data_IF_256091007661
#
_entry.id   IF_256091007661
#
_cell.length_a   1.000
_cell.length_b   1.000
_cell.length_c   1.000
_cell.angle_alpha   90.00
_cell.angle_beta   90.00
_cell.angle_gamma   90.00
#
_symmetry.space_group_name_H-M   'P 1'
#
loop_
_entity.id
_entity.type
_entity.pdbx_description
1 polymer ?
#
# COMPACT_ATOMS: atom_id res chain seq x y z
N UNK A 1 -27.71 38.50 70.71
CA UNK A 1 -27.61 36.97 70.69
C UNK A 1 -28.06 36.67 69.17
N UNK A 2 -27.05 35.30 68.78
CA UNK A 2 -27.70 34.93 67.26
C UNK A 2 -29.02 33.90 67.71
N UNK A 3 -29.18 32.95 67.21
CA UNK A 3 -29.38 33.08 65.75
C UNK A 3 -30.34 33.74 64.97
N UNK A 4 -31.23 33.20 63.67
CA UNK A 4 -31.16 32.61 62.18
C UNK A 4 -31.97 32.97 61.40
N UNK A 5 -31.67 32.80 60.14
CA UNK A 5 -32.05 33.22 58.80
C UNK A 5 -33.54 32.82 58.02
N UNK A 6 -34.09 33.25 57.38
CA UNK A 6 -35.32 32.85 56.67
C UNK A 6 -34.93 32.36 54.98
N UNK A 7 -35.42 31.37 54.65
CA UNK A 7 -35.12 30.99 53.14
C UNK A 7 -35.48 32.33 52.11
N UNK A 8 -35.02 32.05 50.73
CA UNK A 8 -34.67 33.10 49.70
C UNK A 8 -35.76 32.02 48.84
N UNK A 9 -36.69 33.72 48.94
CA UNK A 9 -37.78 33.43 47.25
C UNK A 9 -36.85 33.99 46.25
N UNK A 10 -36.88 33.39 44.56
CA UNK A 10 -36.45 33.54 44.38
C UNK A 10 -36.99 35.08 43.66
N UNK A 11 -36.73 36.10 42.99
CA UNK A 11 -37.13 37.69 42.63
C UNK A 11 -36.14 37.75 41.52
N UNK A 12 -37.09 37.74 40.19
CA UNK A 12 -36.33 37.80 38.54
C UNK A 12 -36.80 39.34 38.98
N UNK A 13 -35.74 40.51 38.56
CA UNK A 13 -35.30 41.31 38.08
C UNK A 13 -35.02 41.69 36.23
N UNK A 14 -35.78 42.07 35.50
CA UNK A 14 -35.25 42.99 34.73
C UNK A 14 -34.37 44.35 35.02
N UNK A 15 -33.08 44.56 33.66
CA UNK A 15 -32.77 45.74 33.78
C UNK A 15 -32.57 46.23 32.64
N UNK A 16 -33.24 47.44 32.19
CA UNK A 16 -33.05 47.98 30.81
C UNK A 16 -31.79 48.68 30.78
N UNK A 17 -30.91 48.67 29.72
CA UNK A 17 -29.42 49.42 30.12
C UNK A 17 -29.56 49.75 28.45
N UNK A 18 -29.21 51.36 28.69
CA UNK A 18 -28.94 52.49 27.92
C UNK A 18 -28.06 52.43 27.49
N UNK A 19 -27.85 52.24 25.90
CA UNK A 19 -27.12 52.30 24.92
C UNK A 19 -26.07 53.76 24.33
N UNK A 20 -25.03 54.08 24.96
CA UNK A 20 -24.10 54.71 24.31
C UNK A 20 -23.10 54.32 23.07
N UNK A 21 -23.14 55.00 22.21
CA UNK A 21 -22.23 54.25 21.52
C UNK A 21 -20.74 54.73 21.37
N UNK A 22 -20.20 53.52 21.85
CA UNK A 22 -18.69 54.08 22.10
C UNK A 22 -18.43 53.38 20.13
N UNK A 23 -17.44 54.48 19.83
CA UNK A 23 -16.26 54.44 18.78
C UNK A 23 -15.17 53.39 19.10
N UNK A 24 -15.65 52.14 18.72
CA UNK A 24 -14.80 50.96 18.08
C UNK A 24 -13.82 51.33 16.74
N UNK A 25 -12.54 52.16 17.20
CA UNK A 25 -11.68 52.37 16.02
C UNK A 25 -11.51 51.29 15.68
N UNK A 26 -11.67 50.75 13.98
CA UNK A 26 -11.50 49.27 13.55
C UNK A 26 -9.84 48.84 13.33
N UNK A 27 -9.34 48.60 14.55
CA UNK A 27 -7.63 48.06 14.13
C UNK A 27 -7.56 46.81 12.45
N UNK A 28 -7.40 47.15 11.65
CA UNK A 28 -7.65 46.39 10.68
C UNK A 28 -6.26 45.35 10.63
N UNK A 29 -6.40 44.46 11.57
CA UNK A 29 -5.45 43.39 11.56
C UNK A 29 -5.34 42.54 10.32
N UNK A 30 -4.77 43.02 9.02
CA UNK A 30 -4.20 42.90 8.18
C UNK A 30 -3.17 41.44 8.21
N UNK A 31 -4.19 40.45 8.43
CA UNK A 31 -3.38 39.20 8.39
C UNK A 31 -2.62 38.42 7.39
N UNK A 32 -1.93 39.12 7.24
CA UNK A 32 -0.74 38.31 5.76
C UNK A 32 -1.03 36.93 5.55
N UNK A 33 -0.98 36.50 4.69
CA UNK A 33 -1.25 35.26 4.08
C UNK A 33 0.30 34.47 4.29
N UNK A 34 0.36 33.59 5.59
CA UNK A 34 1.19 32.80 5.70
C UNK A 34 2.13 32.14 4.60
N UNK A 35 2.27 32.69 3.50
CA UNK A 35 3.01 31.59 2.42
C UNK A 35 4.24 30.73 3.16
N UNK A 36 3.91 29.41 2.63
CA UNK A 36 4.43 28.36 2.59
C UNK A 36 5.36 28.52 2.32
N UNK A 37 6.54 28.65 2.39
CA UNK A 37 7.84 28.59 1.43
C UNK A 37 7.77 27.45 0.83
N UNK A 38 7.95 27.56 -0.33
CA UNK A 38 8.30 26.23 -1.07
C UNK A 38 9.81 25.63 -1.05
N UNK A 39 10.28 24.98 -0.85
CA UNK A 39 11.28 23.99 -0.37
C UNK A 39 12.77 24.34 -1.54
N UNK A 40 13.62 24.38 -0.88
CA UNK A 40 14.81 24.58 -2.20
C UNK A 40 14.47 23.65 -3.53
N UNK A 41 14.79 23.75 -4.29
CA UNK A 41 15.36 22.59 -5.41
C UNK A 41 16.74 22.17 -5.65
N UNK A 42 17.35 21.05 -5.15
CA UNK A 42 18.42 20.50 -5.21
C UNK A 42 18.54 19.54 -6.25
N UNK A 43 19.30 20.16 -7.57
CA UNK A 43 19.46 19.39 -8.31
C UNK A 43 20.84 18.51 -8.39
N UNK A 44 20.60 16.85 -8.57
CA UNK A 44 21.72 15.99 -8.26
C UNK A 44 21.89 15.09 -9.99
N UNK A 45 23.24 15.32 -9.91
CA UNK A 45 23.58 14.62 -11.51
C UNK A 45 25.03 14.83 -12.02
N UNK A 46 25.10 14.54 -13.06
CA UNK A 46 26.44 15.12 -14.09
C UNK A 46 25.98 16.54 -14.04
N UNK A 47 27.15 17.21 -13.73
CA UNK A 47 27.57 18.77 -14.25
C UNK A 47 26.20 19.71 -13.40
N UNK A 48 25.55 18.95 -12.20
CA UNK A 48 24.32 19.71 -11.17
C UNK A 48 25.64 20.17 -10.24
N UNK A 49 24.61 21.09 -9.19
CA UNK A 49 25.28 21.31 -7.62
C UNK A 49 25.63 20.13 -7.00
N UNK A 50 25.00 18.71 -7.22
CA UNK A 50 25.15 17.92 -6.11
C UNK A 50 25.76 16.65 -6.93
N UNK A 51 26.74 16.04 -6.98
CA UNK A 51 27.29 14.93 -7.72
C UNK A 51 26.19 13.47 -7.54
N UNK A 52 25.96 13.50 -6.42
CA UNK A 52 24.81 12.62 -5.91
C UNK A 52 23.85 12.72 -4.70
N UNK A 53 22.81 12.01 -4.69
CA UNK A 53 21.69 12.30 -4.02
C UNK A 53 22.17 12.57 -2.26
N UNK A 54 22.50 11.71 -2.15
CA UNK A 54 22.80 11.51 -0.18
C UNK A 54 24.12 12.75 -0.23
N UNK A 55 24.69 13.65 -1.11
CA UNK A 55 25.62 14.87 -1.12
C UNK A 55 24.16 15.99 -1.13
N UNK A 56 23.33 15.52 -1.66
CA UNK A 56 21.84 16.72 -1.87
C UNK A 56 21.23 16.50 -0.43
N UNK A 57 20.55 15.49 0.45
CA UNK A 57 20.42 15.08 1.17
C UNK A 57 21.41 15.50 2.76
N UNK A 58 22.48 15.73 2.53
CA UNK A 58 23.42 16.20 3.95
C UNK A 58 23.03 17.91 3.84
N UNK A 59 22.90 18.32 2.80
CA UNK A 59 22.73 19.85 2.32
C UNK A 59 21.25 20.44 2.37
N UNK A 60 20.10 19.68 2.49
CA UNK A 60 18.41 19.91 1.91
C UNK A 60 18.06 20.63 3.26
N UNK A 61 17.52 21.29 3.45
CA UNK A 61 16.44 21.63 4.68
C UNK A 61 15.11 20.85 4.62
N UNK A 62 13.94 21.08 5.63
CA UNK A 62 12.68 19.67 6.01
C UNK A 62 11.82 21.02 5.27
N UNK A 63 11.28 19.99 4.00
CA UNK A 63 10.52 20.41 3.29
C UNK A 63 11.11 20.71 1.43
N UNK A 64 12.51 20.63 1.29
CA UNK A 64 13.19 20.41 0.26
C UNK A 64 12.75 19.74 -0.77
N UNK A 65 12.84 19.96 -2.19
CA UNK A 65 13.11 19.01 -3.10
C UNK A 65 14.18 18.79 -3.71
N UNK A 66 14.51 16.85 -3.93
CA UNK A 66 16.29 16.86 -4.02
C UNK A 66 16.07 16.05 -5.66
N UNK A 67 15.82 16.65 -6.77
CA UNK A 67 15.69 16.13 -8.02
C UNK A 67 17.21 15.38 -8.87
N UNK A 68 16.88 14.25 -9.05
CA UNK A 68 18.10 12.78 -9.36
C UNK A 68 18.21 13.13 -10.35
N UNK A 69 18.89 13.23 -10.99
CA UNK A 69 18.90 12.86 -12.99
C UNK A 69 19.32 11.29 -13.37
N UNK A 70 18.30 11.06 -14.18
CA UNK A 70 17.96 9.59 -14.44
C UNK A 70 18.78 9.27 -15.65
N UNK A 71 19.85 10.20 -15.81
CA UNK A 71 20.67 9.67 -16.84
C UNK A 71 21.79 8.69 -17.01
N UNK A 72 22.13 8.65 -15.39
CA UNK A 72 23.36 7.91 -15.21
C UNK A 72 22.85 6.88 -13.90
N UNK A 73 23.78 5.74 -13.64
CA UNK A 73 23.32 5.11 -12.31
C UNK A 73 24.06 5.91 -10.65
N UNK A 74 23.81 5.38 -9.60
CA UNK A 74 24.39 6.06 -8.89
C UNK A 74 24.98 5.27 -7.76
N UNK A 75 26.12 3.89 -8.20
CA UNK A 75 26.66 3.09 -7.33
C UNK A 75 27.03 3.70 -6.66
N UNK A 76 26.83 3.11 -4.93
CA UNK A 76 27.38 2.99 -3.71
C UNK A 76 27.34 4.48 -2.99
N UNK A 77 26.21 4.65 -3.20
CA UNK A 77 25.96 6.07 -2.66
C UNK A 77 24.56 6.09 -1.86
N UNK A 78 25.06 5.67 -0.51
CA UNK A 78 24.45 4.94 0.13
C UNK A 78 24.19 5.79 1.73
N UNK A 79 23.23 6.35 2.47
CA UNK A 79 23.31 6.98 3.71
C UNK A 79 22.05 7.39 4.13
N UNK A 80 21.93 8.02 5.06
CA UNK A 80 20.57 8.57 5.96
C UNK A 80 20.10 9.40 4.95
N UNK A 81 18.66 9.33 5.17
CA UNK A 81 17.69 10.34 5.11
C UNK A 81 17.37 11.16 5.88
N UNK A 82 17.73 12.46 6.47
CA UNK A 82 17.51 12.90 7.87
C UNK A 82 16.75 14.31 7.95
N UNK A 83 15.74 14.44 6.70
CA UNK A 83 14.76 16.32 6.16
C UNK A 83 13.88 15.47 6.63
N UNK A 84 13.12 16.22 7.48
CA UNK A 84 11.79 15.94 6.93
C UNK A 84 10.71 16.62 6.41
N UNK A 85 9.66 16.09 5.86
CA UNK A 85 8.72 16.16 4.50
C UNK A 85 9.68 16.41 3.09
N UNK A 86 10.97 15.68 3.30
CA UNK A 86 12.03 15.72 1.98
C UNK A 86 10.92 14.99 0.61
N UNK A 87 10.84 15.93 -0.38
CA UNK A 87 10.35 15.10 -1.58
C UNK A 87 11.85 14.83 -2.18
N UNK A 88 12.02 13.59 -2.72
CA UNK A 88 13.19 12.90 -4.01
C UNK A 88 12.25 12.83 -4.79
N UNK A 89 12.88 13.38 -6.22
CA UNK A 89 12.01 13.04 -7.41
C UNK A 89 13.31 12.37 -8.37
N UNK A 90 13.09 11.15 -9.30
CA UNK A 90 13.54 11.13 -10.16
C UNK A 90 13.35 11.78 -11.71
N UNK A 91 14.23 12.81 -12.36
CA UNK A 91 13.77 13.65 -13.79
C UNK A 91 15.02 12.90 -14.76
N UNK A 92 14.24 13.50 -15.95
CA UNK A 92 15.09 13.07 -17.51
C UNK A 92 15.29 11.57 -17.55
N UNK A 93 14.66 11.09 -16.51
CA UNK A 93 14.69 8.84 -17.00
C UNK A 93 14.26 8.95 -15.30
N UNK A 94 14.72 7.40 -14.80
CA UNK A 94 14.34 6.95 -13.89
C UNK A 94 16.24 6.80 -13.18
N UNK A 95 16.49 7.60 -12.77
CA UNK A 95 18.10 7.39 -11.81
C UNK A 95 17.67 5.83 -11.09
N UNK A 96 18.97 5.35 -11.05
CA UNK A 96 19.54 4.07 -10.50
C UNK A 96 20.39 3.68 -9.59
N UNK A 97 19.86 3.41 -8.21
CA UNK A 97 20.81 3.64 -7.15
C UNK A 97 21.28 2.16 -6.73
N UNK A 98 22.05 1.98 -6.91
CA UNK A 98 22.65 0.80 -6.72
C UNK A 98 23.30 0.85 -5.95
N UNK A 99 23.55 -0.45 -4.76
CA UNK A 99 24.02 -0.09 -3.40
C UNK A 99 25.44 -0.63 -3.50
N UNK A 100 25.90 -1.16 -4.57
CA UNK A 100 27.26 -1.13 -5.02
C UNK A 100 28.05 -1.97 -3.86
N UNK A 101 27.46 -3.02 -2.89
CA UNK A 101 27.59 -3.86 -2.18
C UNK A 101 28.27 -3.01 -0.77
N UNK A 102 27.97 -1.90 -0.83
CA UNK A 102 27.87 -0.54 0.77
C UNK A 102 26.42 -0.64 1.11
N UNK A 103 26.43 0.12 2.50
CA UNK A 103 25.05 0.36 3.16
C UNK A 103 24.96 1.82 4.29
N UNK A 104 24.03 2.01 4.04
CA UNK A 104 24.19 3.00 5.34
C UNK A 104 23.44 2.04 6.97
N UNK A 105 24.24 2.32 7.77
CA UNK A 105 24.37 1.93 9.36
C UNK A 105 24.33 0.10 9.30
N UNK A 106 24.31 -0.44 8.88
CA UNK A 106 24.18 -1.50 8.56
C UNK A 106 22.58 -1.93 8.13
N UNK A 107 22.30 -1.36 7.61
CA UNK A 107 21.07 -1.30 7.51
C UNK A 107 20.05 -1.67 6.03
N UNK A 108 20.71 -0.86 4.62
CA UNK A 108 19.98 -0.77 3.85
C UNK A 108 21.09 0.11 2.35
N UNK A 109 20.06 0.51 1.62
CA UNK A 109 20.70 1.52 0.78
C UNK A 109 20.12 2.98 0.90
N UNK A 110 18.92 3.29 1.37
CA UNK A 110 18.69 4.47 1.80
C UNK A 110 18.01 4.10 3.73
N UNK A 111 18.32 4.91 4.64
CA UNK A 111 17.73 4.97 5.70
C UNK A 111 17.29 5.80 6.19
N UNK A 112 15.64 6.24 6.01
CA UNK A 112 15.01 7.26 6.05
C UNK A 112 14.52 7.62 7.52
N UNK A 113 15.02 8.41 8.32
CA UNK A 113 14.77 9.18 9.62
C UNK A 113 14.11 10.43 9.57
N UNK A 114 14.10 10.82 8.83
CA UNK A 114 13.14 12.15 8.47
C UNK A 114 11.60 11.58 8.29
N UNK A 115 10.75 12.47 8.89
CA UNK A 115 9.25 12.35 8.54
C UNK A 115 8.70 12.55 7.33
N UNK A 116 7.69 12.00 7.20
CA UNK A 116 6.66 12.59 6.55
C UNK A 116 7.35 12.23 4.73
N UNK A 117 8.73 11.96 4.43
CA UNK A 117 9.60 11.99 3.36
C UNK A 117 8.44 11.28 1.86
N UNK A 118 8.95 11.86 1.10
CA UNK A 118 8.46 11.31 -0.67
C UNK A 118 9.50 10.85 -1.29
N UNK A 119 9.24 9.69 -1.97
CA UNK A 119 10.09 9.16 -2.97
C UNK A 119 9.55 9.14 -3.97
N UNK A 120 10.17 9.68 -5.12
CA UNK A 120 9.15 9.36 -6.78
C UNK A 120 10.25 8.91 -7.46
N UNK A 121 9.61 8.31 -8.59
CA UNK A 121 10.37 7.61 -9.86
C UNK A 121 11.91 7.71 -9.37
N UNK A 122 12.42 6.06 -8.40
CA UNK A 122 13.90 5.80 -8.58
C UNK A 122 13.86 4.51 -8.46
N UNK A 123 14.77 3.85 -9.16
CA UNK A 123 15.04 2.36 -9.20
C UNK A 123 15.82 2.26 -8.33
N UNK A 124 15.69 1.08 -7.14
CA UNK A 124 16.66 0.63 -6.07
C UNK A 124 17.22 -0.96 -5.85
N UNK A 125 18.48 -1.24 -6.37
CA UNK A 125 18.73 -2.37 -6.13
C UNK A 125 19.86 -2.66 -5.41
N UNK A 126 20.29 -4.22 -4.98
CA UNK A 126 21.34 -4.29 -4.60
C UNK A 126 22.26 -4.56 -3.14
N UNK A 127 20.80 -4.02 -2.46
CA UNK A 127 20.75 -3.70 -0.97
C UNK A 127 20.89 -5.06 -0.21
N UNK A 128 22.83 -5.52 0.44
CA UNK A 128 23.01 -6.34 1.41
C UNK A 128 23.35 -5.86 2.55
N UNK A 129 23.13 -6.46 3.71
CA UNK A 129 24.05 -6.32 4.92
C UNK A 129 24.10 -7.80 5.66
N UNK A 130 25.29 -7.87 7.17
CA UNK A 130 25.20 -8.56 7.90
C UNK A 130 24.67 -9.67 8.17
N UNK A 131 23.53 -9.10 8.62
CA UNK A 131 21.88 -9.86 9.37
C UNK A 131 21.23 -10.44 8.06
N UNK A 132 21.37 -9.93 7.14
CA UNK A 132 20.76 -10.27 5.32
C UNK A 132 19.29 -9.74 5.66
N UNK A 133 19.20 -8.37 5.97
CA UNK A 133 17.78 -7.75 6.40
C UNK A 133 18.16 -6.58 5.16
N UNK A 134 18.61 -6.35 4.26
CA UNK A 134 19.34 -5.24 3.94
C UNK A 134 18.23 -4.60 2.69
N UNK A 135 17.87 -3.55 3.40
CA UNK A 135 17.00 -2.85 2.43
C UNK A 135 17.02 -1.96 1.41
N UNK A 136 16.44 -1.82 -0.07
CA UNK A 136 16.42 -0.36 -0.62
C UNK A 136 15.96 0.56 0.47
N UNK A 137 14.55 0.98 1.21
CA UNK A 137 14.28 1.73 1.81
C UNK A 137 14.00 0.89 3.15
N UNK A 138 15.03 1.65 3.86
CA UNK A 138 14.71 1.38 5.54
C UNK A 138 14.25 2.35 6.14
N UNK A 139 12.82 2.01 6.75
CA UNK A 139 12.08 3.25 7.03
C UNK A 139 11.99 3.58 8.52
N UNK A 140 12.18 4.62 9.39
CA UNK A 140 12.74 4.78 10.78
C UNK A 140 11.75 6.08 11.04
N UNK A 141 11.47 6.93 10.65
CA UNK A 141 10.63 8.01 10.52
C UNK A 141 9.47 8.27 10.46
N UNK A 142 8.44 8.62 10.70
CA UNK A 142 7.24 8.98 10.85
C UNK A 142 6.29 9.25 9.51
N UNK A 143 5.95 8.50 8.99
CA UNK A 143 4.86 8.40 7.67
C UNK A 143 5.98 8.55 6.60
N UNK A 144 5.41 7.66 5.42
CA UNK A 144 6.07 7.87 4.31
C UNK A 144 5.53 7.42 3.02
N UNK A 145 6.01 7.83 1.73
CA UNK A 145 4.95 8.55 0.38
C UNK A 145 6.21 7.37 -0.40
N UNK A 146 6.00 6.08 -1.07
CA UNK A 146 6.77 5.72 -2.34
C UNK A 146 5.94 5.98 -3.94
N UNK A 147 5.79 6.70 -4.55
CA UNK A 147 5.28 6.50 -5.87
C UNK A 147 6.05 6.03 -7.08
N UNK A 148 5.50 5.61 -8.08
CA UNK A 148 6.34 5.12 -9.78
C UNK A 148 7.83 4.54 -9.52
N UNK A 149 8.53 3.98 -8.49
CA UNK A 149 9.32 3.65 -8.10
C UNK A 149 9.55 1.66 -8.21
N UNK A 150 10.59 1.06 -8.80
CA UNK A 150 10.73 0.14 -8.50
C UNK A 150 12.07 -0.26 -7.86
N UNK A 151 11.88 -1.31 -6.99
CA UNK A 151 13.18 -2.02 -5.91
C UNK A 151 12.64 -3.62 -5.77
N UNK A 152 14.26 -3.56 -6.22
CA UNK A 152 14.44 -5.02 -6.84
C UNK A 152 15.89 -5.67 -6.36
N UNK A 153 16.12 -7.19 -6.76
CA UNK A 153 16.93 -7.82 -6.20
C UNK A 153 17.82 -7.46 -4.90
N UNK A 154 17.25 -6.79 -3.90
CA UNK A 154 17.58 -6.81 -2.72
C UNK A 154 17.53 -7.76 -1.77
N UNK A 155 17.95 -7.39 -0.67
CA UNK A 155 17.52 -8.38 1.00
C UNK A 155 15.71 -7.89 1.11
N UNK A 156 15.47 -6.58 1.26
CA UNK A 156 14.03 -6.04 1.11
C UNK A 156 13.90 -5.20 0.11
N UNK A 157 12.79 -4.96 -0.20
CA UNK A 157 12.43 -3.77 -0.85
C UNK A 157 11.98 -2.59 -0.28
N UNK A 158 11.15 -3.00 0.52
CA UNK A 158 10.86 -1.90 1.63
C UNK A 158 11.12 -2.79 3.05
N UNK A 159 11.50 -1.78 4.13
CA UNK A 159 11.47 -2.60 5.12
C UNK A 159 11.37 -1.67 6.24
N UNK A 160 10.06 -1.05 7.38
CA UNK A 160 10.00 -0.50 8.32
C UNK A 160 10.07 -0.79 9.87
N UNK A 161 10.14 -0.04 10.87
CA UNK A 161 9.86 0.13 12.15
C UNK A 161 8.72 -0.32 12.39
N UNK A 162 8.52 -0.06 13.85
CA UNK A 162 7.27 0.02 14.32
C UNK A 162 7.28 1.60 14.38
N UNK A 163 5.54 2.25 14.23
CA UNK A 163 5.39 3.38 14.58
C UNK A 163 4.03 3.24 14.85
N UNK A 164 3.42 3.62 15.77
CA UNK A 164 2.01 3.03 15.83
C UNK A 164 1.25 5.16 15.57
N UNK A 165 2.25 6.27 14.99
CA UNK A 165 1.42 7.24 14.42
C UNK A 165 1.55 7.05 12.66
N UNK A 166 2.60 6.55 11.79
CA UNK A 166 3.01 6.54 10.57
C UNK A 166 1.84 6.17 9.78
N UNK A 167 1.66 6.79 9.09
CA UNK A 167 1.00 6.37 7.42
C UNK A 167 1.94 6.05 6.46
N UNK A 168 1.98 4.90 5.75
CA UNK A 168 2.56 4.23 4.43
C UNK A 168 1.76 4.56 3.29
N UNK A 169 2.06 5.25 2.26
CA UNK A 169 1.52 4.99 1.21
C UNK A 169 2.50 4.40 0.30
N UNK A 170 2.17 3.66 -0.37
CA UNK A 170 2.69 2.98 -1.49
C UNK A 170 2.27 2.48 -3.15
N UNK A 171 2.57 3.60 -3.93
CA UNK A 171 1.63 3.40 -5.12
C UNK A 171 2.49 3.69 -6.57
N UNK A 172 1.83 2.99 -7.86
CA UNK A 172 2.27 3.08 -8.91
C UNK A 172 3.71 2.25 -8.95
N UNK A 173 3.78 1.58 -8.26
CA UNK A 173 5.51 0.94 -8.17
C UNK A 173 5.59 -0.27 -8.46
N UNK A 174 6.65 -0.36 -8.24
CA UNK A 174 7.04 -2.34 -8.96
C UNK A 174 7.88 -2.73 -7.82
N UNK A 175 8.22 -4.30 -7.46
CA UNK A 175 8.61 -4.84 -6.32
C UNK A 175 8.69 -6.30 -6.96
N UNK A 176 10.57 -6.89 -7.61
CA UNK A 176 10.53 -7.90 -7.79
C UNK A 176 11.91 -8.46 -7.27
N UNK A 177 11.67 -9.34 -7.01
CA UNK A 177 13.00 -10.99 -6.08
C UNK A 177 13.55 -10.55 -5.13
N UNK A 178 13.16 -9.46 -4.26
CA UNK A 178 13.65 -9.05 -2.83
C UNK A 178 13.83 -10.18 -2.08
N UNK A 179 14.40 -10.36 -1.05
CA UNK A 179 14.58 -11.78 -0.34
C UNK A 179 16.42 -12.28 -0.46
N UNK A 180 16.22 -12.68 0.88
CA UNK A 180 17.65 -13.91 1.20
C UNK A 180 17.36 -15.31 0.22
N UNK A 181 16.49 -15.77 0.32
CA UNK A 181 15.69 -17.24 0.34
C UNK A 181 15.68 -17.79 1.77
N UNK A 182 15.42 -16.86 2.96
CA UNK A 182 15.34 -17.64 4.28
C UNK A 182 14.26 -17.50 4.74
N UNK A 183 12.81 -16.72 3.83
CA UNK A 183 11.71 -16.40 4.56
C UNK A 183 11.37 -15.81 5.47
N UNK A 184 12.59 -14.32 5.73
CA UNK A 184 12.46 -13.68 6.94
C UNK A 184 12.46 -11.70 6.03
N UNK A 185 12.58 -11.80 4.84
CA UNK A 185 13.20 -10.91 4.15
C UNK A 185 12.51 -10.98 2.66
N UNK A 186 11.92 -9.90 2.38
CA UNK A 186 10.67 -9.39 1.19
C UNK A 186 10.68 -8.40 0.50
N UNK A 187 9.56 -8.57 -0.28
CA UNK A 187 9.27 -7.47 -1.50
C UNK A 187 8.93 -6.40 -0.72
N UNK A 188 7.70 -6.15 0.42
CA UNK A 188 7.58 -5.39 1.38
C UNK A 188 7.15 -5.45 2.93
N UNK A 189 7.78 -5.40 4.12
CA UNK A 189 8.05 -5.07 5.04
C UNK A 189 6.99 -4.18 5.75
N UNK A 190 6.04 -4.05 6.08
CA UNK A 190 5.86 -3.19 7.09
C UNK A 190 5.49 -3.55 8.88
N UNK A 191 6.11 -2.69 9.34
CA UNK A 191 5.63 -2.76 11.09
C UNK A 191 4.73 -2.62 11.57
N UNK A 192 4.39 -2.38 12.66
CA UNK A 192 3.17 -2.13 13.16
C UNK A 192 3.26 -0.29 13.21
N UNK A 193 2.67 0.19 11.95
CA UNK A 193 2.24 1.38 11.92
C UNK A 193 0.39 1.45 11.69
N UNK A 194 0.44 2.81 12.05
CA UNK A 194 -1.35 3.20 11.83
C UNK A 194 -2.25 2.52 10.50
N UNK A 195 -1.40 3.18 9.81
CA UNK A 195 -2.02 2.36 8.08
C UNK A 195 -1.22 2.09 6.92
N UNK A 196 -1.31 1.31 6.12
CA UNK A 196 -0.84 0.92 4.99
C UNK A 196 -1.87 1.43 4.00
N UNK A 197 -1.57 1.99 2.70
CA UNK A 197 -2.33 2.47 1.77
C UNK A 197 -1.14 1.70 0.55
N UNK A 198 -1.05 0.46 0.04
CA UNK A 198 -0.88 0.09 -1.42
C UNK A 198 -1.86 -0.18 -2.58
N UNK A 199 -1.39 0.67 -3.27
CA UNK A 199 -2.89 0.85 -4.40
C UNK A 199 -2.03 0.97 -5.51
N UNK A 200 -2.31 -0.10 -7.28
CA UNK A 200 -1.51 0.31 -7.89
C UNK A 200 -0.56 -0.53 -8.32
N UNK A 201 0.44 -1.26 -7.82
CA UNK A 201 1.11 -1.90 -7.95
C UNK A 201 1.63 -2.66 -8.55
N UNK A 202 2.28 -3.80 -8.45
CA UNK A 202 3.25 -4.52 -8.91
C UNK A 202 4.28 -5.69 -8.18
N UNK A 203 3.70 -6.62 -7.45
CA UNK A 203 4.85 -7.12 -6.54
C UNK A 203 4.85 -8.56 -7.06
N UNK A 204 6.17 -8.96 -6.96
CA UNK A 204 6.05 -10.66 -7.53
C UNK A 204 7.49 -11.21 -7.18
N UNK A 205 7.33 -12.40 -7.33
CA UNK A 205 8.77 -12.89 -7.69
C UNK A 205 9.75 -13.23 -6.32
N UNK A 206 9.44 -12.52 -5.13
CA UNK A 206 9.89 -12.36 -3.45
C UNK A 206 11.03 -13.52 -3.86
N UNK A 207 12.01 -13.74 -3.50
CA UNK A 207 13.30 -14.80 -3.35
C UNK A 207 12.99 -15.60 -1.84
N UNK A 208 11.98 -15.97 -1.84
CA UNK A 208 11.10 -16.72 -0.60
C UNK A 208 10.91 -15.20 0.17
N UNK A 209 10.11 -15.70 0.72
CA UNK A 209 9.22 -14.62 2.12
C UNK A 209 8.35 -13.92 0.98
N UNK A 210 7.54 -12.51 0.86
CA UNK A 210 6.22 -12.44 0.74
C UNK A 210 6.40 -10.85 -0.51
N UNK A 211 5.45 -10.83 -1.06
CA UNK A 211 5.48 -10.04 -1.99
C UNK A 211 4.62 -8.79 -1.32
N UNK A 212 3.94 -8.96 -0.40
CA UNK A 212 3.48 -7.99 0.79
C UNK A 212 3.57 -8.57 1.97
N UNK A 213 4.31 -8.05 3.02
CA UNK A 213 3.83 -7.95 5.04
C UNK A 213 3.63 -6.68 5.20
N UNK A 214 2.23 -6.99 5.99
CA UNK A 214 2.06 -5.42 7.16
C UNK A 214 1.25 -6.27 8.11
N UNK A 215 1.89 -5.17 9.49
CA UNK A 215 1.58 -5.20 10.66
C UNK A 215 0.59 -4.27 10.97
N UNK A 216 0.62 -2.99 10.30
CA UNK A 216 -0.59 -1.99 9.90
C UNK A 216 -1.75 -2.21 10.90
N UNK A 217 -2.27 -1.67 11.57
CA UNK A 217 -3.70 -1.66 12.23
C UNK A 217 -4.73 -0.99 10.97
N UNK A 218 -4.78 -0.74 9.94
CA UNK A 218 -5.31 -0.52 9.20
C UNK A 218 -4.91 -0.94 7.71
N UNK A 219 -5.38 -1.55 6.72
CA UNK A 219 -4.66 -1.87 5.44
C UNK A 219 -5.79 -1.70 4.56
N UNK A 220 -5.62 -0.47 3.48
CA UNK A 220 -6.04 -0.64 2.20
C UNK A 220 -5.30 -1.27 0.90
N UNK A 221 -5.49 -2.53 0.20
CA UNK A 221 -4.56 -2.85 -0.66
C UNK A 221 -5.56 -3.28 -1.81
N UNK A 222 -4.94 -1.73 -2.35
CA UNK A 222 -6.60 -1.78 -3.90
C UNK A 222 -6.22 -1.57 -5.02
N UNK A 223 -6.94 -2.53 -5.84
CA UNK A 223 -5.86 -2.63 -7.69
C UNK A 223 -4.44 -2.77 -7.78
N UNK A 224 -3.98 -3.64 -7.10
CA UNK A 224 -2.70 -4.01 -7.18
C UNK A 224 -2.50 -5.54 -7.76
N UNK A 225 -1.56 -5.79 -8.36
CA UNK A 225 -1.24 -6.83 -8.92
C UNK A 225 -0.08 -7.70 -8.50
N UNK A 226 -0.43 -8.95 -7.89
CA UNK A 226 0.46 -10.17 -7.51
C UNK A 226 0.51 -11.27 -7.61
N UNK A 227 1.37 -11.92 -8.97
CA UNK A 227 1.41 -12.69 -9.52
C UNK A 227 2.66 -12.89 -9.95
N UNK A 228 3.71 -14.17 -9.88
CA UNK A 228 5.17 -14.77 -10.25
C UNK A 228 5.02 -14.86 -11.81
N UNK A 229 6.51 -15.16 -12.48
CA UNK A 229 6.62 -15.30 -13.24
C UNK A 229 6.68 -17.66 -13.34
N UNK A 230 6.26 -17.86 -14.41
CA UNK A 230 6.16 -19.31 -14.43
C UNK A 230 7.28 -20.18 -13.79
N UNK A 231 6.61 -21.09 -12.52
CA UNK A 231 7.98 -21.51 -11.64
C UNK A 231 9.40 -22.18 -12.80
N UNK A 232 10.53 -22.16 -12.31
CA UNK A 232 12.02 -22.05 -12.78
C UNK A 232 12.08 -21.12 -14.50
N UNK A 233 11.67 -20.81 -14.39
CA UNK A 233 12.03 -19.61 -15.73
C UNK A 233 13.01 -18.41 -15.02
N UNK A 234 14.19 -17.83 -15.65
CA UNK A 234 15.27 -16.92 -15.05
C UNK A 234 14.15 -15.82 -14.52
N UNK A 235 14.56 -15.40 -13.26
CA UNK A 235 13.94 -14.68 -12.70
C UNK A 235 12.74 -14.71 -11.85
N UNK A 236 12.22 -16.13 -11.90
CA UNK A 236 11.02 -16.43 -11.22
C UNK A 236 11.50 -16.40 -9.96
N UNK A 237 10.66 -16.46 -9.30
CA UNK A 237 10.43 -16.10 -7.08
C UNK A 237 10.00 -17.18 -7.00
N UNK A 238 10.01 -17.70 -6.13
CA UNK A 238 9.11 -18.42 -4.93
C UNK A 238 8.57 -17.96 -3.52
N UNK A 239 7.87 -17.08 -3.76
CA UNK A 239 6.96 -16.60 -2.61
C UNK A 239 5.85 -17.18 -1.66
N UNK A 240 5.90 -17.41 -0.32
CA UNK A 240 5.64 -17.42 0.60
C UNK A 240 3.76 -17.40 0.58
N UNK A 241 3.56 -16.73 1.34
CA UNK A 241 2.10 -15.96 0.87
C UNK A 241 2.08 -14.48 0.03
N UNK A 242 1.47 -14.72 -1.46
CA UNK A 242 1.74 -13.00 -1.86
C UNK A 242 0.96 -11.83 -0.70
N UNK A 243 0.04 -11.89 0.04
CA UNK A 243 0.07 -11.01 0.54
C UNK A 243 -0.15 -11.79 2.41
N UNK A 244 0.47 -11.14 3.45
CA UNK A 244 0.78 -11.25 4.82
C UNK A 244 0.12 -10.28 5.48
N UNK A 245 -1.04 -10.29 6.19
CA UNK A 245 -1.67 -9.49 7.14
C UNK A 245 -1.57 -9.84 8.89
N UNK A 246 -0.33 -10.18 9.41
CA UNK A 246 -0.25 -11.47 10.10
C UNK A 246 -0.84 -11.25 11.52
N UNK A 247 -1.01 -9.66 11.98
CA UNK A 247 -1.39 -9.52 13.19
C UNK A 247 -3.39 -9.05 13.05
N UNK A 248 -4.13 -9.32 11.86
CA UNK A 248 -5.00 -8.70 11.68
C UNK A 248 -4.93 -7.11 11.46
N UNK A 249 -6.14 -6.69 11.63
CA UNK A 249 -6.12 -5.07 11.36
C UNK A 249 -7.40 -5.03 10.59
N UNK A 250 -8.25 -3.50 10.49
CA UNK A 250 -9.29 -3.20 9.54
C UNK A 250 -8.99 -3.24 8.29
N UNK A 251 -8.78 -4.07 7.45
CA UNK A 251 -8.23 -4.51 6.34
C UNK A 251 -9.27 -4.38 5.15
N UNK A 252 -8.96 -3.56 3.87
CA UNK A 252 -9.71 -3.89 2.56
C UNK A 252 -8.86 -4.59 1.43
N UNK A 253 -9.24 -5.25 1.30
CA UNK A 253 -8.15 -6.03 -0.23
C UNK A 253 -9.26 -5.84 -1.08
N UNK A 254 -9.10 -5.20 -2.28
CA UNK A 254 -10.31 -4.37 -3.16
C UNK A 254 -9.55 -4.55 -4.68
N UNK A 255 -10.47 -5.27 -5.11
CA UNK A 255 -10.35 -4.91 -6.57
C UNK A 255 -8.60 -5.57 -7.72
N UNK A 256 -8.04 -6.36 -6.75
CA UNK A 256 -6.31 -6.71 -7.05
C UNK A 256 -6.63 -7.68 -7.94
N UNK A 257 -5.77 -8.28 -8.82
CA UNK A 257 -5.19 -9.87 -9.08
C UNK A 257 -4.24 -10.30 -8.16
N UNK A 258 -3.82 -11.68 -7.58
CA UNK A 258 -3.60 -12.22 -6.48
C UNK A 258 -3.32 -13.83 -7.37
N UNK A 259 -1.95 -13.90 -7.37
CA UNK A 259 -2.02 -15.62 -8.11
C UNK A 259 -0.43 -16.06 -7.27
N UNK A 260 -0.98 -17.51 -7.37
CA UNK A 260 -0.07 -18.05 -6.73
C UNK A 260 1.10 -19.19 -7.73
N UNK A 261 2.22 -19.12 -7.86
CA UNK A 261 3.13 -19.71 -8.55
C UNK A 261 2.83 -21.68 -8.25
N UNK A 262 2.98 -22.42 -9.19
CA UNK A 262 2.97 -23.53 -8.98
C UNK A 262 3.90 -24.07 -7.97
N UNK A 263 5.08 -23.62 -7.76
CA UNK A 263 5.86 -24.02 -6.62
C UNK A 263 6.00 -23.05 -5.36
N UNK A 264 5.08 -22.31 -5.15
CA UNK A 264 4.84 -21.58 -4.31
C UNK A 264 5.62 -21.96 -2.93
N UNK A 265 6.31 -21.24 -1.66
CA UNK A 265 6.90 -22.28 -0.80
C UNK A 265 5.63 -22.20 0.62
N UNK A 266 4.59 -21.36 0.35
CA UNK A 266 3.11 -21.83 1.28
C UNK A 266 1.66 -21.78 0.62
N UNK A 267 1.12 -23.00 0.80
CA UNK A 267 0.03 -22.90 0.18
C UNK A 267 -1.39 -21.99 0.23
N UNK A 268 -1.08 -21.03 1.15
CA UNK A 268 -2.04 -19.59 1.09
C UNK A 268 -1.46 -18.41 0.62
N UNK A 269 -2.58 -17.53 -0.41
CA UNK A 269 -2.62 -16.78 -0.51
C UNK A 269 -2.81 -15.27 0.08
N UNK A 270 -4.06 -15.05 0.64
CA UNK A 270 -3.86 -13.74 1.53
C UNK A 270 -4.23 -14.40 3.02
N UNK A 271 -2.73 -14.17 4.02
CA UNK A 271 -2.90 -15.01 4.82
C UNK A 271 -3.26 -13.38 6.47
N UNK A 272 -4.22 -13.48 7.26
CA UNK A 272 -4.77 -12.89 8.31
C UNK A 272 -4.69 -13.25 9.09
N UNK A 273 -4.13 -12.49 10.37
CA UNK A 273 -4.68 -12.78 11.64
C UNK A 273 -3.36 -14.12 12.28
N UNK A 274 -2.38 -14.46 11.06
CA UNK A 274 -1.97 -16.02 11.70
C UNK A 274 -0.73 -16.31 12.76
N UNK A 275 -0.28 -14.52 12.70
CA UNK A 275 0.89 -14.87 13.97
C UNK A 275 0.13 -14.35 14.96
N UNK A 276 -0.81 -14.44 15.47
CA UNK A 276 -1.96 -13.84 16.48
C UNK A 276 -2.78 -12.21 16.12
N UNK A 277 -4.34 -12.27 16.28
CA UNK A 277 -4.71 -11.05 16.20
C UNK A 277 -4.64 -9.64 16.99
N UNK A 278 -3.69 -9.63 17.02
CA UNK A 278 -3.39 -8.33 18.12
C UNK A 278 -3.46 -7.05 18.08
N UNK A 279 -3.98 -6.45 16.31
CA UNK A 279 -4.07 -5.33 16.03
C UNK A 279 -6.06 -5.32 16.55
N UNK A 280 -6.40 -3.53 16.65
CA UNK A 280 -7.62 -3.61 17.40
C UNK A 280 -8.56 -4.08 16.33
N UNK A 281 -8.75 -3.75 15.86
CA UNK A 281 -9.76 -4.33 14.15
C UNK A 281 -9.30 -5.81 13.98
N UNK A 282 -10.56 -6.15 13.60
CA UNK A 282 -10.19 -7.36 12.73
C UNK A 282 -11.59 -8.22 11.54
N UNK A 283 -11.72 -6.45 11.29
CA UNK A 283 -12.62 -6.91 9.74
C UNK A 283 -11.66 -6.71 8.50
N UNK A 284 -12.00 -8.24 7.94
CA UNK A 284 -10.87 -8.24 6.78
C UNK A 284 -12.12 -8.52 5.58
N UNK A 285 -12.23 -7.06 4.73
CA UNK A 285 -13.07 -7.06 3.56
C UNK A 285 -12.19 -7.44 2.20
N UNK A 286 -12.61 -8.64 1.52
CA UNK A 286 -11.95 -9.14 0.58
C UNK A 286 -13.30 -8.98 -0.93
N UNK A 287 -13.17 -8.14 -1.54
CA UNK A 287 -14.19 -7.57 -2.38
C UNK A 287 -12.92 -7.33 -3.50
N UNK A 288 -14.45 -7.67 -4.91
CA UNK A 288 -14.00 -7.90 -6.33
C UNK A 288 -12.46 -8.25 -6.65
N UNK A 289 -11.99 -8.81 -5.67
CA UNK A 289 -10.41 -9.18 -6.32
C UNK A 289 -10.60 -10.71 -7.41
N UNK A 290 -9.41 -10.92 -8.32
CA UNK A 290 -8.95 -12.49 -8.93
C UNK A 290 -8.08 -12.96 -8.12
N UNK A 291 -8.44 -14.26 -7.71
CA UNK A 291 -7.29 -15.45 -6.90
C UNK A 291 -7.36 -16.11 -8.19
N UNK A 292 -6.36 -16.81 -8.05
CA UNK A 292 -5.63 -17.67 -9.27
C UNK A 292 -4.31 -18.58 -8.61
N UNK A 293 -5.01 -19.82 -7.92
CA UNK A 293 -3.96 -20.32 -7.73
C UNK A 293 -3.32 -21.45 -8.87
N UNK A 294 -1.99 -21.25 -9.03
CA UNK A 294 -1.27 -22.12 -10.16
C UNK A 294 -0.68 -23.40 -9.52
N UNK A 295 -1.16 -23.89 -8.36
CA UNK A 295 -0.88 -25.16 -7.66
C UNK A 295 -1.60 -25.76 -8.09
N UNK A 296 -1.54 -27.17 -8.62
CA UNK A 296 -2.47 -27.66 -8.84
C UNK A 296 -2.55 -29.21 -8.01
N UNK A 297 -2.77 -28.53 -6.54
CA UNK A 297 -2.35 -29.92 -5.77
C UNK A 297 -2.93 -29.29 -4.20
N UNK A 298 -2.09 -28.28 -3.87
CA UNK A 298 -2.48 -27.32 -2.80
C UNK A 298 -3.35 -26.33 -3.13
N UNK A 299 -3.56 -25.24 -1.94
CA UNK A 299 -4.14 -23.87 -2.17
C UNK A 299 -5.15 -23.17 -1.30
N UNK A 300 -4.86 -22.65 -0.43
CA UNK A 300 -5.85 -21.56 0.40
C UNK A 300 -5.66 -19.81 0.38
N UNK A 301 -7.00 -19.63 -0.59
CA UNK A 301 -7.03 -18.39 -1.24
C UNK A 301 -6.83 -17.53 -0.05
N UNK A 302 -7.69 -17.66 1.22
CA UNK A 302 -7.87 -16.56 2.37
C UNK A 302 -7.49 -17.63 3.88
N UNK A 303 -6.00 -17.94 4.10
CA UNK A 303 -6.02 -17.77 5.49
C UNK A 303 -6.18 -17.17 6.76
N UNK A 304 -6.94 -17.54 7.24
CA UNK A 304 -7.87 -16.68 8.44
C UNK A 304 -7.13 -17.37 9.73
N UNK A 305 -6.41 -16.57 10.54
CA UNK A 305 -5.72 -17.66 11.96
C UNK A 305 -6.81 -17.66 12.92
N UNK A 306 -7.07 -18.44 14.09
CA UNK A 306 -7.82 -19.20 14.90
C UNK A 306 -8.21 -17.60 15.99
N UNK A 307 -7.00 -16.83 16.13
CA UNK A 307 -7.90 -15.77 17.04
C UNK A 307 -8.36 -14.53 16.65
N UNK A 308 -8.67 -14.67 15.44
CA UNK A 308 -9.77 -13.67 14.16
C UNK A 308 -11.18 -14.12 14.86
N UNK A 309 -12.06 -13.97 15.55
CA UNK A 309 -13.00 -13.92 15.87
C UNK A 309 -14.36 -13.52 15.00
N UNK A 310 -14.04 -12.10 14.59
CA UNK A 310 -15.16 -11.11 13.72
C UNK A 310 -14.79 -12.06 12.38
N UNK A 311 -16.08 -12.27 11.81
CA UNK A 311 -16.53 -12.91 10.53
C UNK A 311 -15.86 -11.84 9.24
N UNK A 312 -14.73 -13.06 8.81
CA UNK A 312 -14.41 -12.17 7.88
C UNK A 312 -15.12 -11.89 6.20
N UNK A 313 -15.45 -11.33 5.64
CA UNK A 313 -16.30 -10.65 4.39
C UNK A 313 -15.47 -10.74 3.30
N UNK A 314 -16.34 -12.17 2.10
CA UNK A 314 -15.26 -12.24 1.02
C UNK A 314 -16.61 -11.87 -0.24
N UNK A 315 -16.36 -11.22 -1.20
CA UNK A 315 -17.38 -10.87 -1.82
C UNK A 315 -17.09 -10.73 -2.96
N UNK A 316 -17.93 -10.55 -4.61
CA UNK A 316 -17.53 -10.87 -5.90
C UNK A 316 -16.21 -10.95 -6.24
N UNK A 317 -15.87 -12.22 -5.75
CA UNK A 317 -14.32 -12.30 -6.10
C UNK A 317 -14.30 -13.51 -7.18
N UNK A 318 -13.40 -13.51 -7.82
CA UNK A 318 -13.36 -14.92 -9.02
C UNK A 318 -12.09 -15.81 -7.82
N UNK A 319 -12.35 -17.08 -7.44
CA UNK A 319 -11.42 -18.23 -7.34
C UNK A 319 -10.99 -19.07 -8.16
N UNK A 320 -9.62 -18.84 -9.13
CA UNK A 320 -9.68 -20.24 -9.57
C UNK A 320 -8.44 -21.25 -9.63
N UNK A 321 -8.75 -21.98 -9.69
CA UNK A 321 -7.38 -23.37 -9.34
C UNK A 321 -8.07 -23.82 -8.30
N UNK A 322 -7.15 -24.90 -7.37
CA UNK A 322 -7.40 -26.26 -6.13
C UNK A 322 -7.27 -25.29 -5.23
N UNK A 323 -7.96 -26.14 -4.03
CA UNK A 323 -7.49 -25.22 -2.59
C UNK A 323 -8.75 -24.91 -1.95
N UNK A 324 -8.56 -24.16 -0.59
CA UNK A 324 -9.85 -24.02 0.19
C UNK A 324 -9.99 -22.44 -0.03
N UNK A 325 -11.47 -21.57 -0.34
CA UNK A 325 -11.57 -20.99 -0.64
C UNK A 325 -11.22 -19.70 0.97
N UNK A 326 -12.27 -20.42 2.00
CA UNK A 326 -11.45 -19.00 3.36
C UNK A 326 -11.54 -20.70 4.27
N UNK A 327 -10.34 -20.49 5.51
CA UNK A 327 -10.58 -21.33 6.78
C UNK A 327 -11.57 -20.99 7.68
N UNK A 328 -12.15 -19.92 8.11
CA UNK A 328 -12.58 -19.30 8.86
C UNK A 328 -14.16 -19.90 8.32
N UNK A 329 -14.63 -20.78 9.57
CA UNK A 329 -16.20 -21.43 8.95
C UNK A 329 -17.21 -20.27 9.07
N UNK A 330 -17.27 -18.97 10.42
CA UNK A 330 -18.23 -18.62 9.72
C UNK A 330 -18.17 -16.83 9.19
N UNK A 331 -17.11 -16.90 8.06
CA UNK A 331 -16.88 -16.38 6.79
C UNK A 331 -17.89 -16.01 6.13
N UNK A 332 -18.88 -14.34 5.79
CA UNK A 332 -19.67 -13.92 5.12
C UNK A 332 -19.20 -14.41 3.26
N UNK A 333 -19.80 -15.41 2.88
CA UNK A 333 -19.15 -15.00 1.45
C UNK A 333 -20.76 -14.90 0.73
N UNK A 334 -20.57 -13.95 -0.55
CA UNK A 334 -21.80 -13.74 -1.47
C UNK A 334 -21.17 -13.14 -3.14
N UNK A 335 -21.76 -13.82 -4.13
CA UNK A 335 -21.42 -13.43 -5.56
C UNK A 335 -20.17 -14.13 -5.89
N UNK A 336 -19.45 -15.00 -4.95
CA UNK A 336 -17.90 -15.43 -5.15
C UNK A 336 -17.78 -16.65 -6.31
N UNK A 337 -17.36 -16.49 -7.51
CA UNK A 337 -17.32 -17.26 -8.38
C UNK A 337 -16.06 -18.36 -7.93
N UNK A 338 -16.46 -19.99 -8.15
CA UNK A 338 -15.04 -20.65 -7.50
C UNK A 338 -15.32 -21.39 -8.97
N UNK A 339 -14.17 -21.87 -9.81
CA UNK A 339 -13.87 -22.70 -10.95
C UNK A 339 -12.56 -23.42 -11.09
N UNK A 340 -12.59 -24.39 -11.43
CA UNK A 340 -10.96 -24.99 -11.39
C UNK A 340 -10.06 -23.92 -12.49
N UNK A 341 -10.55 -23.63 -13.27
CA UNK A 341 -10.32 -22.41 -14.16
C UNK A 341 -11.52 -21.53 -14.54
N UNK A 342 -11.97 -20.14 -14.79
CA UNK A 342 -12.25 -19.48 -14.61
C UNK A 342 -11.99 -18.90 -16.33
N UNK A 343 -13.37 -18.39 -16.78
CA UNK A 343 -13.71 -18.15 -17.80
C UNK A 343 -13.12 -16.19 -18.39
N UNK A 344 -11.50 -16.73 -18.91
CA UNK A 344 -11.23 -14.48 -18.90
C UNK A 344 -10.58 -14.79 -20.94
N UNK A 345 -11.17 -13.58 -21.21
CA UNK A 345 -10.67 -13.77 -22.73
C UNK A 345 -8.81 -13.99 -22.81
N UNK A 346 -7.75 -13.55 -22.18
CA UNK A 346 -6.14 -14.62 -22.40
C UNK A 346 -5.89 -14.46 -20.79
N UNK A 347 -6.18 -15.68 -20.07
CA UNK A 347 -5.01 -16.00 -19.22
C UNK A 347 -3.95 -15.94 -19.38
N UNK A 348 -3.63 -15.83 -20.45
CA UNK A 348 -2.04 -16.77 -20.90
C UNK A 348 -1.47 -15.90 -21.11
N UNK A 349 -1.97 -14.11 -21.52
CA UNK A 349 -1.69 -13.41 -21.50
C UNK A 349 -1.51 -12.40 -20.53
N UNK A 350 -2.68 -12.67 -19.37
CA UNK A 350 -2.77 -11.63 -18.16
C UNK A 350 -3.82 -10.67 -18.41
N UNK A 351 -4.60 -11.19 -19.55
CA UNK A 351 -6.06 -10.00 -19.98
C UNK A 351 -6.58 -11.17 -18.98
N UNK A 352 -7.16 -10.63 -18.03
CA UNK A 352 -8.35 -10.97 -16.70
C UNK A 352 -9.24 -10.76 -16.92
N UNK A 353 -9.66 -9.99 -17.64
CA UNK A 353 -10.82 -9.31 -18.28
C UNK A 353 -12.18 -10.71 -18.24
N UNK A 354 -13.05 -10.61 -18.08
CA UNK A 354 -14.08 -11.87 -18.01
C UNK A 354 -14.27 -12.20 -19.27
N UNK A 355 -14.69 -13.15 -19.99
CA UNK A 355 -15.00 -13.37 -21.40
C UNK A 355 -16.52 -13.19 -21.81
N UNK A 356 -17.24 -12.24 -22.58
CA UNK A 356 -18.19 -12.14 -22.54
C UNK A 356 -19.17 -13.00 -22.68
N UNK A 357 -20.40 -12.86 -22.03
CA UNK A 357 -21.40 -14.24 -22.03
C UNK A 357 -21.07 -15.34 -20.58
N UNK A 358 -19.44 -15.18 -19.98
CA UNK A 358 -19.36 -15.91 -18.98
C UNK A 358 -19.92 -15.68 -17.64
N UNK A 359 -20.40 -16.69 -16.95
CA UNK A 359 -20.82 -16.62 -15.37
C UNK A 359 -20.05 -15.25 -14.65
N UNK A 360 -19.15 -15.06 -15.05
CA UNK A 360 -18.09 -13.28 -14.21
C UNK A 360 -19.01 -12.46 -14.53
N UNK A 361 -19.74 -12.08 -16.09
CA UNK A 361 -20.93 -11.15 -16.42
C UNK A 361 -21.71 -10.70 -16.07
N UNK A 362 -21.73 -9.51 -15.40
CA UNK A 362 -22.83 -9.34 -14.12
C UNK A 362 -23.38 -10.08 -12.95
N UNK A 363 -22.74 -10.32 -12.76
CA UNK A 363 -23.12 -11.80 -11.65
C UNK A 363 -22.63 -11.47 -9.98
N UNK A 364 -21.62 -9.80 -10.39
CA UNK A 364 -21.71 -9.49 -8.55
C UNK A 364 -23.29 -8.67 -8.18
N UNK A 365 -22.61 -8.54 -6.54
CA UNK A 365 -23.53 -7.71 -6.00
C UNK A 365 -23.68 -7.06 -5.24
N UNK A 366 -24.11 -5.85 -5.06
CA UNK A 366 -23.93 -4.71 -4.53
C UNK A 366 -22.66 -4.70 -3.26
N UNK A 367 -21.63 -3.78 -3.26
CA UNK A 367 -20.65 -4.39 -2.55
C UNK A 367 -20.86 -3.21 -0.72
N UNK A 368 -21.30 -2.23 -1.18
CA UNK A 368 -21.98 -1.22 0.16
C UNK A 368 -20.90 -0.50 0.69
N UNK A 369 -20.74 -0.33 1.71
CA UNK A 369 -19.29 -0.30 2.22
C UNK A 369 -18.54 -1.04 3.80
N UNK A 370 -17.41 -0.56 4.26
CA UNK A 370 -17.39 -1.12 5.49
C UNK A 370 -18.16 -0.65 6.96
N UNK A 371 -17.83 -0.85 8.33
CA UNK A 371 -18.40 -0.46 9.27
C UNK A 371 -17.87 0.90 9.39
N UNK A 372 -16.78 1.42 9.36
CA UNK A 372 -15.96 2.83 9.07
C UNK A 372 -16.49 3.55 7.67
N UNK A 373 -17.61 3.10 6.68
CA UNK A 373 -18.20 3.87 6.05
C UNK A 373 -17.56 3.93 4.65
N UNK A 374 -16.29 2.92 4.56
CA UNK A 374 -15.28 3.23 3.23
C UNK A 374 -15.97 2.40 2.42
N UNK A 375 -16.16 2.91 0.60
CA UNK A 375 -17.30 2.24 -0.15
C UNK A 375 -16.36 1.43 -0.45
N UNK A 376 -16.91 0.23 -1.06
CA UNK A 376 -16.67 -1.20 -0.98
C UNK A 376 -16.97 -1.41 -2.65
N UNK A 377 -17.33 -1.08 -3.38
CA UNK A 377 -17.43 -0.78 -5.13
C UNK A 377 -16.25 -0.57 -5.95
N UNK A 378 -15.91 -1.11 -6.53
CA UNK A 378 -14.62 -0.78 -7.27
C UNK A 378 -15.01 0.12 -7.97
N UNK A 379 -14.07 1.11 -8.12
CA UNK A 379 -13.78 1.85 -8.88
C UNK A 379 -12.65 2.56 -9.90
N UNK A 380 -11.62 1.41 -9.97
CA UNK A 380 -10.46 1.74 -10.69
C UNK A 380 -10.07 0.25 -10.90
N UNK A 381 -9.16 -0.47 -11.79
CA UNK A 381 -9.07 -1.55 -12.36
C UNK A 381 -6.95 -1.55 -12.14
N UNK A 382 -6.72 -2.70 -12.05
CA UNK A 382 -5.11 -2.55 -11.98
C UNK A 382 -4.52 -2.31 -13.66
N UNK A 383 -3.94 -1.95 -13.85
CA UNK A 383 -3.64 -1.46 -15.40
C UNK A 383 -1.45 -1.80 -14.94
N UNK A 384 -1.47 -2.76 -16.10
CA UNK A 384 0.24 -3.36 -16.03
C UNK A 384 0.98 -2.51 -17.11
N UNK A 385 2.18 -2.00 -15.95
CA UNK A 385 2.86 -2.74 -15.26
C UNK A 385 2.53 -1.93 -13.93
N UNK A 386 2.22 -1.04 -13.57
CA UNK A 386 2.56 -0.36 -12.28
C UNK A 386 1.90 0.53 -12.35
N UNK A 387 0.20 0.62 -12.83
CA UNK A 387 -0.48 1.50 -13.06
C UNK A 387 -1.77 1.14 -13.06
N UNK A 388 -3.18 2.13 -13.63
CA UNK A 388 -4.56 1.43 -13.28
C UNK A 388 -5.34 2.18 -14.32
N UNK A 389 -6.47 1.75 -14.75
CA UNK A 389 -7.79 2.67 -15.42
C UNK A 389 -9.02 2.59 -14.54
N UNK A 390 -9.49 3.53 -14.96
CA UNK A 390 -10.63 3.41 -13.76
C UNK A 390 -11.86 2.25 -14.55
N UNK A 391 -12.32 1.75 -13.35
CA UNK A 391 -13.27 0.59 -13.84
C UNK A 391 -14.91 0.61 -14.93
N UNK A 392 -14.92 0.38 -15.54
CA UNK A 392 -16.28 0.64 -16.67
C UNK A 392 -17.79 0.48 -16.04
N UNK A 393 -18.61 0.99 -15.84
CA UNK A 393 -19.76 0.72 -15.06
C UNK A 393 -20.42 0.29 -16.55
N UNK A 394 -20.81 -1.22 -16.06
CA UNK A 394 -21.79 -1.93 -17.32
C UNK A 394 -22.66 -2.78 -16.77
N UNK A 395 -23.61 -2.55 -16.63
CA UNK A 395 -25.10 -3.62 -16.21
C UNK A 395 -24.63 -3.58 -14.72
N UNK A 396 -24.56 -4.88 -14.17
CA UNK A 396 -24.36 -4.68 -12.55
C UNK A 396 -22.62 -5.51 -12.76
N UNK A 397 -21.85 -5.27 -11.22
CA UNK A 397 -20.46 -5.28 -11.07
C UNK A 397 -20.33 -6.88 -11.81
N UNK A 398 -19.28 -6.89 -12.32
CA UNK A 398 -18.55 -8.40 -12.88
C UNK A 398 -17.78 -8.82 -11.52
N UNK A 399 -17.93 -9.93 -11.39
CA UNK A 399 -17.09 -10.88 -10.35
C UNK A 399 -15.50 -10.75 -10.91
N UNK A 400 -14.41 -10.36 -9.94
CA UNK A 400 -13.00 -10.08 -9.89
C UNK A 400 -12.75 -8.81 -10.11
N UNK A 401 -11.34 -9.04 -10.78
CA UNK A 401 -10.91 -7.76 -10.30
C UNK A 401 -11.29 -6.42 -11.71
N UNK A 402 -11.43 -7.33 -12.66
CA UNK A 402 -12.22 -6.15 -14.14
C UNK A 402 -13.11 -6.72 -14.44
N UNK A 403 -14.21 -5.06 -14.79
CA UNK A 403 -15.30 -5.46 -15.83
C UNK A 403 -15.31 -5.54 -17.19
N UNK A 404 -16.01 -6.36 -17.50
CA UNK A 404 -15.93 -6.81 -19.39
C UNK A 404 -16.92 -4.87 -19.61
N UNK A 405 -15.91 -4.02 -20.18
CA UNK A 405 -16.59 -3.13 -21.38
C UNK A 405 -16.95 -4.19 -22.48
N UNK A 406 -17.78 -4.34 -22.66
CA UNK A 406 -18.80 -4.38 -24.13
C UNK A 406 -17.84 -3.99 -25.42
N UNK A 407 -17.72 -5.00 -26.72
CA UNK A 407 -16.86 -4.87 -27.41
C UNK A 407 -16.96 -3.15 -28.21
N UNK A 408 -15.60 -2.89 -27.55
CA UNK A 408 -14.91 -1.10 -27.70
C UNK A 408 -15.55 -0.69 -28.98
N UNK A 409 -16.65 0.19 -28.91
CA UNK A 409 -16.51 1.05 -30.23
C UNK A 409 -15.00 1.76 -30.60
N UNK A 410 -15.37 1.33 -32.04
CA UNK A 410 -13.89 1.72 -32.91
C UNK A 410 -14.92 2.59 -33.20
N UNK A 411 -14.16 4.02 -32.69
CA UNK A 411 -14.35 4.98 -33.54
C UNK A 411 -13.76 5.10 -35.03
N UNK A 412 -14.07 5.30 -35.84
CA UNK A 412 -13.58 5.23 -37.61
C UNK A 412 -13.53 6.85 -37.78
#
# INVERSE_FOLDING_TARGET
MTPAPPTRRRLRRTARWVAAPLLAGAVTVTAAPSATAAGAVLSVGPGKTFATPCAAFARAADGDVVEIDGSVAYTGDVCTVQRDRLTVRGVNGRPRIDAGGRNASGKGTWVVVGDGVVVDNVEMHGARVADRNGAALRLEGTGFTLRRSYLHDNENGILSGADASSDIVVENSEFARNGYGDGYSHNLYIGHVRSLTFRYNFSHDANVGHDLKSRARTNTIAYNRFSSLPAGQAGSGRPSYEIDLPNAGTSVVLGNVVQQPAGSSNPGMLSYGTEGASNPGQDLYVVNNTFLNDDGVRGTFVLVGSGVTTPVRLQNNVFAGVGTVVTQAGAVQRSNQRAGAAAFVDRARYDLTPAPGSGLVDAGTASGTTAGGVALTPVAQYRHPASAAPRPVVGALDVGAYEQAGPARRVG
#
